data_IF_589330568421
#
_entry.id   IF_589330568421
#
_cell.length_a   1.000
_cell.length_b   1.000
_cell.length_c   1.000
_cell.angle_alpha   90.00
_cell.angle_beta   90.00
_cell.angle_gamma   90.00
#
_symmetry.space_group_name_H-M   'P 1'
#
loop_
_entity.id
_entity.type
_entity.pdbx_description
1 polymer ?
#
# COMPACT_ATOMS: atom_id res chain seq x y z
N UNK A 1 9.77 8.60 4.21
CA UNK A 1 8.61 8.10 4.42
C UNK A 1 8.54 7.18 5.69
N UNK A 2 6.90 7.24 6.38
CA UNK A 2 6.76 6.81 7.76
C UNK A 2 6.14 5.74 7.71
N UNK A 3 6.28 4.67 8.63
CA UNK A 3 5.60 3.69 8.65
C UNK A 3 5.18 3.23 9.69
N UNK A 4 3.70 3.23 9.91
CA UNK A 4 3.34 3.17 11.24
C UNK A 4 2.04 1.63 11.29
N UNK A 5 2.59 0.65 12.46
CA UNK A 5 1.90 -0.23 12.31
C UNK A 5 0.98 -0.35 13.23
N UNK A 6 -0.15 -0.56 13.13
CA UNK A 6 -1.09 -1.39 14.27
C UNK A 6 -1.63 -2.15 14.01
N UNK A 7 -2.10 -3.12 15.28
CA UNK A 7 -2.49 -4.43 15.26
C UNK A 7 -3.81 -4.53 16.43
N UNK A 8 -4.63 -5.32 15.67
CA UNK A 8 -6.13 -5.73 16.04
C UNK A 8 -6.40 -7.12 16.01
N UNK A 9 -6.74 -7.26 17.37
CA UNK A 9 -6.75 -8.72 17.70
C UNK A 9 -6.28 -9.96 17.36
N UNK A 10 -5.03 -9.37 18.13
CA UNK A 10 -3.73 -9.75 18.03
C UNK A 10 -4.03 -11.34 18.53
N UNK A 11 -3.76 -12.27 18.58
CA UNK A 11 -3.69 -13.88 19.37
C UNK A 11 -2.82 -13.79 20.47
N UNK A 12 -1.20 -13.31 19.51
CA UNK A 12 -0.17 -13.76 19.83
C UNK A 12 0.57 -12.62 19.87
N UNK A 13 0.63 -11.60 21.01
CA UNK A 13 1.49 -10.61 21.64
C UNK A 13 2.78 -10.71 21.10
N UNK A 14 3.18 -11.64 21.21
CA UNK A 14 4.79 -12.23 21.04
C UNK A 14 5.29 -11.75 19.93
N UNK A 15 4.41 -11.94 18.65
CA UNK A 15 5.02 -12.10 17.78
C UNK A 15 4.64 -10.64 16.96
N UNK A 16 4.46 -9.45 17.85
CA UNK A 16 4.16 -8.03 17.40
C UNK A 16 5.16 -7.42 16.86
N UNK A 17 6.15 -7.68 17.78
CA UNK A 17 7.28 -7.32 16.71
C UNK A 17 8.77 -7.86 16.14
N UNK A 18 7.79 -9.14 15.66
CA UNK A 18 8.21 -9.43 14.32
C UNK A 18 7.61 -9.09 13.23
N UNK A 19 6.57 -9.40 13.52
CA UNK A 19 5.70 -8.64 12.52
C UNK A 19 5.58 -7.63 11.88
N UNK A 20 5.77 -6.60 12.97
CA UNK A 20 6.47 -5.03 12.94
C UNK A 20 7.72 -5.00 11.83
N UNK A 21 8.47 -5.50 12.26
CA UNK A 21 9.64 -5.82 11.48
C UNK A 21 9.78 -5.96 10.27
N UNK A 22 8.90 -7.27 10.27
CA UNK A 22 8.70 -7.53 8.73
C UNK A 22 7.84 -7.09 8.21
N UNK A 23 7.19 -6.15 8.61
CA UNK A 23 6.00 -5.03 7.68
C UNK A 23 7.40 -3.61 7.32
N UNK A 24 8.09 -3.38 8.19
CA UNK A 24 9.01 -2.18 7.94
C UNK A 24 9.92 -2.84 7.00
N UNK A 25 10.09 -3.74 6.92
CA UNK A 25 11.45 -4.56 5.85
C UNK A 25 10.41 -5.03 4.74
N UNK A 26 9.06 -5.42 4.23
CA UNK A 26 8.41 -5.45 3.18
C UNK A 26 8.42 -3.98 2.36
N UNK A 27 7.96 -3.05 2.79
CA UNK A 27 7.58 -1.77 2.62
C UNK A 27 8.54 -1.05 2.86
N UNK A 28 9.81 -1.04 3.28
CA UNK A 28 10.66 -0.25 2.90
C UNK A 28 11.33 -0.29 1.32
N UNK A 29 10.57 -1.01 0.64
CA UNK A 29 10.85 -1.35 -1.10
C UNK A 29 10.41 -0.35 -1.60
N UNK A 30 8.86 0.07 -0.78
CA UNK A 30 7.70 1.19 -1.63
C UNK A 30 8.73 2.63 -1.88
N UNK A 31 9.66 3.04 -0.84
CA UNK A 31 10.34 4.07 -0.47
C UNK A 31 11.05 4.58 -1.51
N UNK A 32 11.12 3.97 -2.90
CA UNK A 32 11.60 3.88 -4.10
C UNK A 32 10.53 4.73 -4.96
N UNK A 33 8.75 4.54 -4.60
CA UNK A 33 7.99 4.88 -5.09
C UNK A 33 6.77 6.58 -4.55
N UNK A 34 7.75 6.41 -3.04
CA UNK A 34 6.52 7.28 -2.23
C UNK A 34 7.68 8.41 -1.83
N UNK A 35 7.29 9.48 -1.71
CA UNK A 35 8.10 10.86 -1.34
C UNK A 35 8.61 10.84 0.55
N UNK A 36 9.41 11.12 0.97
CA UNK A 36 9.70 11.54 1.86
C UNK A 36 8.54 11.95 2.99
N UNK A 37 7.96 12.59 2.71
CA UNK A 37 6.71 12.91 3.45
C UNK A 37 5.68 12.04 3.04
N UNK A 38 5.88 10.87 2.60
CA UNK A 38 4.89 9.89 2.69
C UNK A 38 4.31 9.74 4.44
N UNK A 39 3.38 8.86 4.95
CA UNK A 39 3.22 8.17 5.76
C UNK A 39 2.46 6.66 5.17
N UNK A 40 2.70 5.88 5.80
CA UNK A 40 2.23 4.34 5.52
C UNK A 40 1.53 4.03 6.36
N UNK A 41 0.15 3.96 6.62
CA UNK A 41 -0.40 3.41 7.92
C UNK A 41 -1.11 1.75 7.88
N UNK A 42 -0.22 0.63 8.66
CA UNK A 42 -0.47 -0.80 7.93
C UNK A 42 -1.10 -0.84 9.33
N UNK A 43 -3.05 -1.99 9.05
CA UNK A 43 -3.50 -1.94 10.42
C UNK A 43 -3.31 -4.06 10.00
N UNK A 44 -3.09 -4.38 10.98
CA UNK A 44 -3.16 -6.01 10.93
C UNK A 44 -4.11 -6.58 12.32
N UNK A 45 -4.82 -7.55 11.16
CA UNK A 45 -6.13 -7.97 12.39
C UNK A 45 -6.41 -9.44 12.20
N UNK A 46 -6.35 -10.17 12.66
CA UNK A 46 -5.88 -11.40 13.02
C UNK A 46 -7.68 -12.56 13.16
N UNK A 47 -8.10 -12.86 12.26
CA UNK A 47 -9.53 -13.07 12.64
C UNK A 47 -9.39 -14.48 12.73
N UNK A 48 -10.67 -15.46 13.29
CA UNK A 48 -10.67 -16.83 13.64
C UNK A 48 -9.87 -17.39 11.97
N UNK A 49 -10.76 -17.18 11.15
CA UNK A 49 -9.36 -17.99 9.64
C UNK A 49 -9.10 -16.88 9.01
N UNK A 50 -9.22 -15.89 9.15
CA UNK A 50 -8.96 -14.86 8.50
C UNK A 50 -7.73 -13.76 8.94
N UNK A 51 -6.84 -13.46 8.04
CA UNK A 51 -5.93 -12.39 8.19
C UNK A 51 -5.74 -11.31 7.76
N UNK A 52 -5.88 -10.61 8.23
CA UNK A 52 -6.22 -9.37 6.99
C UNK A 52 -5.32 -7.79 7.36
N UNK A 53 -4.42 -7.18 6.23
CA UNK A 53 -3.61 -6.47 6.27
C UNK A 53 -4.07 -5.08 5.72
N UNK A 54 -4.58 -4.11 6.06
CA UNK A 54 -5.17 -3.05 5.64
C UNK A 54 -4.00 -1.84 5.40
N UNK A 55 -3.71 -1.25 4.61
CA UNK A 55 -2.88 -0.23 3.93
C UNK A 55 -3.54 1.54 3.98
N UNK A 56 -2.56 2.34 4.65
CA UNK A 56 -3.65 3.67 3.70
C UNK A 56 -2.12 4.54 3.58
N UNK A 57 -2.30 5.27 2.38
CA UNK A 57 -0.77 5.34 1.87
C UNK A 57 -1.41 7.13 1.87
N UNK A 58 -1.01 7.96 2.82
CA UNK A 58 -0.96 9.28 2.50
C UNK A 58 0.69 9.95 1.97
N UNK A 59 0.39 10.05 0.42
CA UNK A 59 1.59 10.59 -0.19
C UNK A 59 1.15 12.39 -0.71
N UNK A 60 2.02 12.91 -0.82
CA UNK A 60 1.87 13.94 -1.58
C UNK A 60 1.10 14.11 -2.37
N UNK A 61 1.45 13.38 -3.30
CA UNK A 61 0.56 13.68 -4.62
C UNK A 61 -0.61 12.81 -4.99
N UNK A 62 -1.31 12.14 -3.66
CA UNK A 62 -2.26 11.06 -3.41
C UNK A 62 -2.43 9.91 -2.48
N UNK A 63 -3.51 9.03 -2.34
CA UNK A 63 -3.68 8.43 -1.25
C UNK A 63 -4.47 7.27 -2.13
N UNK A 64 -3.43 6.42 -1.15
CA UNK A 64 -3.59 5.15 -1.76
C UNK A 64 -4.25 4.08 -0.74
N UNK A 65 -4.77 3.15 -1.04
CA UNK A 65 -5.59 1.86 0.20
C UNK A 65 -5.72 0.51 -0.67
N UNK A 66 -5.56 -0.10 0.12
CA UNK A 66 -5.38 -1.34 -0.01
C UNK A 66 -5.94 -2.66 0.84
N UNK A 67 -6.42 -3.68 0.74
CA UNK A 67 -6.52 -4.53 1.77
C UNK A 67 -6.26 -5.81 0.93
N UNK A 68 -5.81 -6.65 1.73
CA UNK A 68 -5.71 -8.23 1.47
C UNK A 68 -5.77 -9.26 2.74
N UNK A 69 -6.06 -10.19 2.75
CA UNK A 69 -6.67 -11.58 3.40
C UNK A 69 -5.80 -12.53 2.97
N UNK A 70 -5.26 -13.47 3.68
CA UNK A 70 -4.57 -15.02 4.05
C UNK A 70 -4.38 -15.47 5.07
N UNK A 71 -3.97 -16.74 4.72
CA UNK A 71 -4.01 -17.53 5.62
C UNK A 71 -3.16 -16.77 7.20
N UNK A 72 -2.21 -16.17 6.70
CA UNK A 72 -1.22 -15.71 7.71
C UNK A 72 -1.29 -14.39 7.61
N UNK A 73 -1.01 -13.60 8.93
CA UNK A 73 -0.30 -12.04 8.85
C UNK A 73 1.02 -11.77 8.54
N UNK A 74 1.73 -13.12 7.84
CA UNK A 74 2.90 -12.79 7.26
C UNK A 74 2.44 -12.82 5.26
N UNK A 75 1.75 -14.03 5.27
CA UNK A 75 1.46 -13.96 3.30
C UNK A 75 0.70 -12.67 3.03
N UNK A 76 -0.58 -12.18 4.23
CA UNK A 76 -1.66 -11.13 4.14
C UNK A 76 -0.41 -9.87 3.56
N UNK A 77 0.41 -9.52 5.00
CA UNK A 77 1.10 -8.00 4.32
C UNK A 77 2.16 -8.29 3.31
N UNK A 78 2.73 -9.70 2.81
CA UNK A 78 3.26 -9.82 1.26
C UNK A 78 2.31 -9.81 0.02
N UNK A 79 0.84 -9.79 0.36
CA UNK A 79 -0.02 -9.26 -0.57
C UNK A 79 -0.35 -8.19 -0.66
N UNK A 80 -0.03 -7.69 0.35
CA UNK A 80 -0.65 -5.59 0.56
C UNK A 80 0.70 -5.48 0.12
N UNK A 81 1.99 -5.75 0.33
CA UNK A 81 2.78 -5.01 -0.35
C UNK A 81 3.26 -5.14 -1.85
N UNK A 82 2.82 -6.52 -2.07
CA UNK A 82 2.65 -6.38 -3.43
C UNK A 82 1.56 -5.09 -4.97
N UNK A 83 0.21 -5.44 -3.82
CA UNK A 83 -0.95 -4.74 -4.59
C UNK A 83 -0.70 -3.34 -4.45
N UNK A 84 0.49 -2.56 -3.36
CA UNK A 84 0.33 -1.52 -2.90
C UNK A 84 1.26 -0.92 -4.44
N UNK A 85 2.75 -2.08 -4.44
CA UNK A 85 3.87 -1.45 -4.96
C UNK A 85 3.06 -1.65 -6.86
N UNK A 86 1.87 -2.09 -7.17
CA UNK A 86 1.39 -1.97 -8.28
C UNK A 86 0.47 -0.82 -8.42
N UNK A 87 -0.07 -0.68 -7.49
CA UNK A 87 -0.65 0.76 -7.29
C UNK A 87 0.13 2.08 -8.03
N UNK A 88 1.28 2.09 -6.93
CA UNK A 88 2.21 3.03 -6.95
C UNK A 88 2.70 3.13 -8.37
N UNK A 89 3.06 1.88 -8.73
CA UNK A 89 3.72 1.73 -10.08
C UNK A 89 3.03 2.71 -11.68
N UNK A 90 1.69 2.16 -10.85
CA UNK A 90 0.59 2.90 -11.94
C UNK A 90 0.82 4.03 -12.08
N UNK A 91 0.63 4.78 -10.33
CA UNK A 91 0.39 6.10 -10.57
C UNK A 91 1.57 6.46 -10.95
N UNK A 92 2.86 5.93 -10.88
CA UNK A 92 3.83 6.48 -11.60
C UNK A 92 4.00 7.13 -12.85
N UNK A 93 3.74 5.66 -13.68
CA UNK A 93 4.24 5.50 -14.59
C UNK A 93 2.65 6.38 -15.47
N UNK A 94 1.57 6.61 -14.88
CA UNK A 94 0.60 7.45 -15.42
C UNK A 94 0.91 9.04 -15.23
N UNK A 95 1.69 9.15 -14.03
CA UNK A 95 1.87 10.74 -14.20
C UNK A 95 2.87 10.73 -15.06
N UNK A 96 3.96 10.72 -15.82
CA UNK A 96 4.95 10.39 -16.17
C UNK A 96 4.45 10.52 -17.54
N UNK A 97 3.11 9.56 -17.90
CA UNK A 97 2.40 9.34 -19.62
C UNK A 97 1.79 10.74 -19.52
N UNK A 98 1.24 11.16 -18.31
CA UNK A 98 0.16 12.57 -18.45
C UNK A 98 0.86 13.77 -18.77
N UNK A 99 2.20 13.85 -18.41
CA UNK A 99 3.31 14.39 -18.41
C UNK A 99 3.94 14.35 -19.90
N UNK A 100 4.00 13.68 -20.24
CA UNK A 100 4.40 14.02 -21.69
C UNK A 100 3.28 14.37 -22.68
N UNK A 101 2.06 13.82 -22.19
CA UNK A 101 1.49 14.06 -23.19
C UNK A 101 0.41 14.98 -22.61
N UNK A 102 0.83 15.85 -22.11
CA UNK A 102 0.37 17.19 -21.66
C UNK A 102 -0.33 17.91 -22.87
N UNK A 103 0.61 18.34 -23.44
CA UNK A 103 0.14 18.81 -25.18
C UNK A 103 -1.10 18.72 -25.72
N UNK A 104 -1.01 17.03 -25.86
CA UNK A 104 -2.32 16.41 -26.08
C UNK A 104 -3.58 16.42 -25.86
N UNK A 105 -3.64 16.12 -24.92
CA UNK A 105 -4.54 16.05 -23.53
C UNK A 105 -5.84 15.72 -24.26
N UNK A 106 -5.49 14.91 -23.75
CA UNK A 106 -6.29 13.93 -23.80
C UNK A 106 -7.49 13.76 -22.53
N UNK A 107 -8.35 13.48 -23.01
CA UNK A 107 -9.05 13.62 -22.74
C UNK A 107 -9.46 12.76 -21.55
N UNK A 108 -9.22 12.41 -21.38
CA UNK A 108 -9.44 11.49 -20.87
C UNK A 108 -9.04 10.78 -20.16
N UNK A 109 -8.70 10.98 -19.92
CA UNK A 109 -8.95 10.09 -19.51
C UNK A 109 -9.12 9.89 -19.22
N UNK A 110 -9.13 9.89 -18.26
CA UNK A 110 -9.61 9.57 -17.72
C UNK A 110 -9.42 8.79 -16.70
N UNK A 111 -9.67 8.89 -17.28
CA UNK A 111 -9.60 7.66 -16.97
C UNK A 111 -9.68 7.76 -15.78
N UNK A 112 -9.39 7.59 -15.18
CA UNK A 112 -9.27 7.54 -14.95
C UNK A 112 -9.52 6.47 -14.44
N UNK A 113 -9.34 6.63 -13.81
CA UNK A 113 -9.34 5.65 -13.05
C UNK A 113 -8.76 5.70 -12.44
N UNK A 114 -9.07 5.24 -12.56
CA UNK A 114 -8.52 4.60 -12.01
C UNK A 114 -8.81 3.84 -11.30
N UNK A 115 -8.59 3.99 -10.44
CA UNK A 115 -8.31 3.35 -9.82
C UNK A 115 -8.95 2.81 -9.10
N UNK A 116 -9.30 2.24 -8.91
CA UNK A 116 -9.80 1.92 -9.30
C UNK A 116 -9.56 0.63 -9.04
N UNK A 117 -9.42 0.37 -9.79
CA UNK A 117 -8.97 -0.22 -9.65
C UNK A 117 -8.25 -0.77 -9.30
N UNK A 118 -8.66 -0.73 -8.83
CA UNK A 118 -8.20 -0.40 -7.75
C UNK A 118 -7.07 -2.08 -7.49
#
# INVERSE_FOLDING_TARGET
>A
MEIAVQFRQLANENAKDRLKDYVEKRFRKLHRYLEEASVVEITLEEQKQNHIAKALVNAPHGTFRAEENAETLSAAVDLLADTLERQLLKFKERNLTKREKESVKAPGTPAVTPPEEG
#
